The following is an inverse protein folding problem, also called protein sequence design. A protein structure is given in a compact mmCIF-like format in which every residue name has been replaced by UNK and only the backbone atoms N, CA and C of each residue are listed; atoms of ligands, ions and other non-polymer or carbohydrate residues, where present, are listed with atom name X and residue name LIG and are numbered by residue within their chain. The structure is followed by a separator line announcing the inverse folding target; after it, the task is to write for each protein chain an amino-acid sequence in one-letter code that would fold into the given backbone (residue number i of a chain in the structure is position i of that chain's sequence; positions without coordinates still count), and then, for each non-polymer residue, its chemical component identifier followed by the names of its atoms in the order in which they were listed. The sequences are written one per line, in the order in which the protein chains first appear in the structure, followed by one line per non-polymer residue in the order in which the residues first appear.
data_IF_396825959838
#
_entry.id   IF_396825959838
#
_cell.length_a   1.000
_cell.length_b   1.000
_cell.length_c   1.000
_cell.angle_alpha   90.00
_cell.angle_beta   90.00
_cell.angle_gamma   90.00
#
_symmetry.space_group_name_H-M   'P 1'
#
loop_
_entity.id
_entity.type
_entity.pdbx_description
1 polymer ?
#
# COMPACT_ATOMS: atom_id res chain seq x y z
N UNK A 1 3.25 -5.60 -2.63
CA UNK A 1 2.33 -6.66 -1.65
C UNK A 1 0.90 -6.61 -2.04
N UNK A 2 0.19 -7.93 -2.86
CA UNK A 2 -1.05 -7.58 -3.44
C UNK A 2 -1.84 -8.06 -2.60
N UNK A 3 -1.67 -8.48 -1.01
CA UNK A 3 -2.16 -8.93 0.02
C UNK A 3 -3.35 -7.66 0.87
N UNK A 4 -2.72 -6.03 0.73
CA UNK A 4 -3.70 -5.34 1.17
C UNK A 4 -4.41 -4.74 0.74
N UNK A 5 -4.95 -4.66 -0.70
CA UNK A 5 -5.82 -4.43 -0.97
C UNK A 5 -6.20 -5.54 -2.71
N UNK A 6 -6.90 -6.92 -1.95
CA UNK A 6 -7.27 -8.00 -2.52
C UNK A 6 -8.66 -7.64 -3.72
N UNK A 7 -9.16 -6.22 -3.67
CA UNK A 7 -9.88 -6.35 -4.74
C UNK A 7 -9.52 -5.20 -5.47
N UNK A 8 -8.18 -4.95 -5.54
CA UNK A 8 -7.73 -3.54 -6.34
C UNK A 8 -7.46 -4.69 -8.18
N UNK A 9 -8.01 -3.48 -8.95
CA UNK A 9 -7.85 -3.89 -10.54
C UNK A 9 -7.11 -2.40 -11.11
N UNK A 10 -6.59 -2.72 -12.31
CA UNK A 10 -5.98 -2.05 -13.13
C UNK A 10 -6.28 -0.81 -13.60
N UNK A 11 -7.43 -0.46 -12.98
CA UNK A 11 -7.58 0.73 -13.56
C UNK A 11 -9.56 1.25 -13.11
N UNK A 12 -10.06 2.48 -13.11
CA UNK A 12 -11.37 2.78 -12.83
C UNK A 12 -11.57 2.82 -14.43
N UNK A 13 -12.56 3.04 -15.31
CA UNK A 13 -12.68 3.53 -16.11
C UNK A 13 -13.04 5.08 -16.61
N UNK A 14 -13.66 5.44 -15.22
CA UNK A 14 -14.09 6.69 -15.05
C UNK A 14 -13.01 7.74 -14.83
N UNK A 15 -11.63 7.17 -14.82
CA UNK A 15 -10.54 7.91 -13.99
C UNK A 15 -9.86 8.55 -15.33
N UNK A 16 -9.68 9.67 -15.24
CA UNK A 16 -8.70 10.60 -16.50
C UNK A 16 -7.88 11.27 -15.54
N UNK A 17 -6.14 11.65 -16.31
CA UNK A 17 -5.15 11.73 -16.39
C UNK A 17 -5.38 13.63 -16.27
N UNK A 18 -4.94 14.29 -15.17
CA UNK A 18 -5.01 16.08 -15.00
C UNK A 18 -3.67 16.29 -15.06
N UNK A 19 -3.31 17.80 -15.67
CA UNK A 19 -1.64 18.07 -15.30
C UNK A 19 -1.21 18.24 -13.51
N UNK A 20 -2.50 18.14 -12.77
CA UNK A 20 -2.07 18.15 -11.27
C UNK A 20 -2.07 16.91 -10.88
N UNK A 21 -2.62 15.86 -11.44
CA UNK A 21 -2.74 14.65 -10.88
C UNK A 21 -3.02 13.24 -12.66
N UNK A 22 -1.26 13.24 -12.69
CA UNK A 22 -1.02 12.58 -13.96
C UNK A 22 -1.01 11.38 -14.09
N UNK A 23 -1.67 10.62 -13.06
CA UNK A 23 -2.13 9.58 -12.34
C UNK A 23 -3.41 9.48 -12.63
N UNK A 24 -4.61 10.71 -12.71
CA UNK A 24 -6.18 11.34 -12.53
C UNK A 24 -6.36 10.74 -10.64
N UNK A 25 -7.54 11.00 -10.18
CA UNK A 25 -7.85 11.28 -9.35
C UNK A 25 -7.95 10.12 -8.19
N UNK A 26 -8.55 8.98 -9.33
CA UNK A 26 -8.15 7.47 -8.66
C UNK A 26 -7.71 6.58 -9.51
N UNK A 27 -6.47 6.85 -9.48
CA UNK A 27 -5.77 5.97 -10.41
C UNK A 27 -5.66 4.52 -9.86
N UNK A 28 -6.36 3.88 -9.22
CA UNK A 28 -6.37 2.17 -8.66
C UNK A 28 -7.68 2.13 -8.57
N UNK A 29 -7.88 1.04 -9.80
CA UNK A 29 -9.77 0.94 -9.80
C UNK A 29 -10.36 -0.29 -8.16
N UNK A 30 -11.30 -0.40 -7.68
CA UNK A 30 -11.43 -1.23 -7.03
C UNK A 30 -12.95 -2.22 -7.67
N UNK A 31 -12.57 -3.33 -7.84
CA UNK A 31 -13.52 -4.60 -8.97
C UNK A 31 -15.00 -4.48 -7.92
N UNK A 32 -15.09 -4.62 -6.37
CA UNK A 32 -16.37 -4.60 -5.88
C UNK A 32 -16.54 -3.42 -5.97
N UNK A 33 -16.66 -2.27 -6.03
CA UNK A 33 -17.07 -0.83 -5.76
C UNK A 33 -17.46 -0.44 -7.20
N UNK A 34 -17.09 -0.88 -8.40
CA UNK A 34 -16.75 -1.16 -10.13
C UNK A 34 -18.46 -1.69 -10.15
N UNK A 35 -18.56 -3.01 -9.52
CA UNK A 35 -19.81 -3.75 -9.36
C UNK A 35 -21.29 -3.78 -8.82
N UNK A 36 -20.56 -2.71 -7.46
CA UNK A 36 -21.70 -2.17 -6.96
C UNK A 36 -22.11 -0.84 -7.82
N UNK A 37 -21.33 -0.05 -8.37
CA UNK A 37 -21.93 1.13 -9.36
C UNK A 37 -22.72 0.23 -10.77
N UNK A 38 -22.18 -0.88 -11.46
CA UNK A 38 -22.98 -1.37 -12.06
C UNK A 38 -24.15 -1.85 -11.81
N UNK A 39 -24.83 -1.80 -10.83
CA UNK A 39 -26.12 -2.51 -10.38
C UNK A 39 -26.71 -1.32 -9.83
N UNK A 40 -26.72 0.20 -10.46
CA UNK A 40 -26.72 1.52 -10.27
C UNK A 40 -27.08 1.97 -8.38
N UNK A 41 -26.86 1.02 -7.79
CA UNK A 41 -26.79 2.26 -6.70
C UNK A 41 -25.39 3.30 -6.14
N UNK A 42 -26.02 4.05 -5.36
CA UNK A 42 -25.30 5.61 -5.42
C UNK A 42 -25.49 5.66 -3.69
N UNK A 43 -24.67 6.83 -3.28
CA UNK A 43 -24.39 7.42 -2.05
C UNK A 43 -24.89 6.03 -0.84
N UNK A 44 -25.25 6.44 -0.24
CA UNK A 44 -24.75 5.78 1.18
C UNK A 44 -25.24 4.27 0.93
N UNK A 45 -26.19 4.27 0.03
CA UNK A 45 -27.00 2.51 -0.36
C UNK A 45 -25.59 2.02 -0.67
N UNK A 46 -25.19 2.32 -1.99
CA UNK A 46 -23.67 1.81 -2.44
C UNK A 46 -22.55 1.69 -1.38
N UNK A 47 -22.23 2.58 -0.69
CA UNK A 47 -21.38 2.22 0.42
C UNK A 47 -21.76 1.19 1.16
N UNK A 48 -22.60 1.08 1.78
CA UNK A 48 -23.36 -0.54 2.52
C UNK A 48 -23.22 -1.76 1.92
N UNK A 49 -24.23 -1.79 0.80
CA UNK A 49 -23.72 -2.49 -0.86
C UNK A 49 -22.04 -3.02 -0.69
N UNK A 50 -21.36 -2.02 -0.57
CA UNK A 50 -19.85 -2.40 -1.24
C UNK A 50 -19.53 -2.63 0.37
N UNK A 51 -19.39 -2.52 1.67
CA UNK A 51 -19.15 -3.21 3.16
C UNK A 51 -19.64 -4.85 2.99
N UNK A 52 -20.48 -4.99 2.91
CA UNK A 52 -21.40 -6.17 2.68
C UNK A 52 -20.28 -7.27 1.74
N UNK A 53 -20.63 -6.58 0.31
CA UNK A 53 -19.82 -7.49 -0.50
C UNK A 53 -18.03 -7.90 -0.29
N UNK A 54 -17.81 -6.77 0.39
CA UNK A 54 -16.43 -6.72 0.72
C UNK A 54 -15.92 -7.50 2.02
N UNK A 55 -17.05 -7.99 3.07
CA UNK A 55 -16.93 -9.49 4.00
C UNK A 55 -17.15 -10.63 3.26
N UNK A 56 -18.23 -10.61 2.47
CA UNK A 56 -18.56 -12.20 1.61
C UNK A 56 -17.33 -12.19 0.63
N UNK A 57 -16.56 -10.90 0.04
CA UNK A 57 -16.29 -11.51 -0.72
C UNK A 57 -14.70 -12.02 -0.60
N UNK A 58 -13.97 -11.73 0.78
CA UNK A 58 -13.12 -11.83 1.64
C UNK A 58 -11.94 -12.97 1.22
N UNK A 59 -11.03 -13.32 0.35
CA UNK A 59 -10.21 -14.42 -0.03
C UNK A 59 -10.12 -14.84 1.59
N UNK A 60 -9.00 -15.77 1.43
CA UNK A 60 -8.49 -16.61 2.25
C UNK A 60 -7.64 -15.53 2.87
N UNK A 61 -7.33 -15.09 4.37
CA UNK A 61 -6.06 -14.52 4.63
C UNK A 61 -4.78 -15.33 4.72
N UNK A 62 -4.96 -16.41 5.09
CA UNK A 62 -3.31 -17.37 5.16
C UNK A 62 -3.28 -17.88 3.52
N UNK A 63 -4.10 -18.59 2.85
CA UNK A 63 -3.53 -18.82 1.37
C UNK A 63 -3.10 -17.50 0.61
N UNK A 64 -3.51 -16.34 1.00
CA UNK A 64 -3.44 -15.22 0.06
C UNK A 64 -2.30 -14.44 0.79
N UNK A 65 -1.70 -14.55 2.06
CA UNK A 65 -0.44 -14.42 2.85
C UNK A 65 0.66 -15.22 2.19
N UNK A 66 0.42 -16.96 2.07
CA UNK A 66 1.03 -17.75 1.32
C UNK A 66 1.86 -17.71 0.34
N UNK A 67 0.82 -17.26 -0.84
CA UNK A 67 1.22 -17.02 -2.05
C UNK A 67 1.99 -15.81 -2.62
N UNK A 68 1.44 -14.82 -1.93
CA UNK A 68 2.47 -13.29 -1.59
C UNK A 68 3.84 -13.70 -0.79
N UNK A 69 4.06 -14.30 0.22
CA UNK A 69 5.06 -15.05 0.43
C UNK A 69 5.95 -15.93 -0.19
N UNK A 70 5.78 -16.74 -0.76
CA UNK A 70 5.78 -17.85 -2.02
C UNK A 70 6.70 -16.31 -2.89
N UNK A 71 5.80 -15.48 -3.70
CA UNK A 71 6.68 -15.03 -4.52
C UNK A 71 7.26 -13.89 -4.00
N UNK A 72 7.50 -13.16 -2.92
CA UNK A 72 8.39 -12.62 -2.54
C UNK A 72 9.94 -13.14 -1.61
N UNK A 73 9.94 -14.21 -1.68
CA UNK A 73 10.80 -14.79 -1.16
C UNK A 73 11.71 -15.20 -2.54
N UNK A 74 10.91 -16.08 -3.69
CA UNK A 74 11.61 -16.43 -4.68
C UNK A 74 11.80 -15.25 -5.76
N UNK A 75 11.60 -14.28 -5.39
CA UNK A 75 12.13 -12.83 -6.03
C UNK A 75 13.46 -12.69 -5.45
N UNK A 76 13.09 -12.43 -4.05
CA UNK A 76 14.16 -12.28 -3.24
C UNK A 76 15.69 -13.26 -3.51
N UNK A 77 15.54 -14.37 -3.68
CA UNK A 77 16.43 -15.47 -3.88
C UNK A 77 16.93 -14.93 -4.83
N UNK A 78 16.82 -14.31 -6.06
CA UNK A 78 17.42 -14.16 -7.54
C UNK A 78 18.02 -12.43 -7.05
N UNK A 79 18.22 -12.23 -6.00
CA UNK A 79 18.41 -11.05 -5.41
C UNK A 79 20.19 -10.70 -4.94
N UNK A 80 20.76 -9.97 -5.33
CA UNK A 80 22.30 -10.20 -4.34
C UNK A 80 21.88 -9.41 -2.46
N UNK A 81 21.12 -8.53 -2.83
CA UNK A 81 19.98 -7.92 -1.44
C UNK A 81 19.42 -8.16 -1.51
N UNK A 82 18.27 -9.33 -0.80
CA UNK A 82 17.16 -9.76 -0.49
C UNK A 82 16.19 -8.26 1.11
N UNK A 83 15.10 -8.84 0.87
CA UNK A 83 14.48 -7.66 2.06
C UNK A 83 13.19 -8.66 2.19
N UNK A 84 12.88 -9.59 1.92
CA UNK A 84 11.90 -10.54 1.95
C UNK A 84 11.63 -10.50 4.00
N UNK A 85 12.59 -11.50 4.29
CA UNK A 85 12.24 -11.60 5.56
C UNK A 85 12.24 -10.08 6.64
N UNK A 86 12.53 -8.82 6.03
CA UNK A 86 12.42 -7.44 6.93
C UNK A 86 10.96 -7.42 6.74
N UNK A 87 10.25 -7.35 5.18
CA UNK A 87 8.85 -7.22 5.24
C UNK A 87 8.04 -8.41 6.37
N UNK A 88 8.39 -9.90 5.96
CA UNK A 88 7.59 -10.32 6.90
C UNK A 88 7.81 -10.14 8.57
N UNK A 89 8.87 -9.36 9.28
CA UNK A 89 9.09 -9.47 10.21
C UNK A 89 8.04 -7.31 10.80
N UNK A 90 7.91 -7.08 9.45
CA UNK A 90 7.19 -5.94 9.98
C UNK A 90 5.42 -5.99 9.47
N UNK A 91 5.52 -6.18 8.37
CA UNK A 91 4.06 -5.81 7.80
C UNK A 91 2.66 -5.59 8.10
N UNK A 92 2.68 -6.63 9.51
CA UNK A 92 1.36 -6.27 10.14
C UNK A 92 1.91 -5.44 11.42
N UNK A 93 2.75 -4.96 11.64
CA UNK A 93 3.43 -4.03 13.30
C UNK A 93 3.51 -2.76 12.59
N UNK A 94 3.77 -2.21 11.03
CA UNK A 94 4.25 -1.08 10.48
C UNK A 94 3.29 -1.08 8.86
N UNK A 95 2.72 0.36 8.75
CA UNK A 95 1.90 0.43 7.40
C UNK A 95 2.86 0.34 6.31
N UNK A 96 3.87 -0.57 5.98
CA UNK A 96 5.26 -0.73 5.02
C UNK A 96 5.18 0.11 3.40
N UNK A 97 3.38 -0.22 3.20
CA UNK A 97 3.29 -0.44 1.71
C UNK A 97 2.33 0.89 1.39
N UNK A 98 2.17 2.19 0.41
CA UNK A 98 1.31 2.96 0.35
C UNK A 98 0.49 2.98 -0.74
N UNK A 99 0.59 1.86 -1.51
CA UNK A 99 -0.28 1.16 -2.65
C UNK A 99 0.31 0.07 -3.82
N UNK A 100 -0.16 -0.24 -4.94
CA UNK A 100 0.21 -1.44 -5.14
C UNK A 100 1.65 -0.42 -5.46
N UNK A 101 3.16 -1.57 -5.15
CA UNK A 101 4.64 -0.96 -5.65
C UNK A 101 5.01 0.22 -5.04
N UNK A 102 4.38 0.82 -4.23
CA UNK A 102 4.94 1.95 -3.27
C UNK A 102 5.48 1.90 -2.00
N UNK A 103 6.38 1.57 -1.40
CA UNK A 103 6.44 1.42 -0.34
C UNK A 103 6.98 2.78 0.64
N UNK A 104 6.88 2.82 2.13
CA UNK A 104 7.55 3.98 3.01
C UNK A 104 9.10 4.00 3.09
N UNK A 105 9.49 5.05 3.53
CA UNK A 105 10.80 5.63 3.00
C UNK A 105 11.58 5.30 4.25
N UNK A 106 10.88 4.05 4.97
CA UNK A 106 12.32 3.47 6.00
C UNK A 106 12.31 2.07 5.50
N UNK A 107 11.28 1.51 4.76
CA UNK A 107 11.17 0.15 3.88
C UNK A 107 12.64 0.51 3.01
N UNK A 108 12.91 1.71 1.98
CA UNK A 108 13.88 2.22 1.35
C UNK A 108 15.47 2.18 1.68
N UNK A 109 15.13 2.92 3.26
CA UNK A 109 16.10 2.96 4.12
C UNK A 109 16.91 1.65 4.31
N UNK A 110 16.33 0.68 4.68
CA UNK A 110 16.58 -0.65 4.99
C UNK A 110 16.79 -1.43 4.10
N UNK A 111 16.88 -1.27 2.44
CA UNK A 111 17.27 -1.98 1.87
C UNK A 111 18.81 -1.12 1.31
N UNK A 112 18.38 0.23 1.73
CA UNK A 112 19.85 0.85 1.43
C UNK A 112 20.90 0.43 2.24
N UNK A 113 20.11 0.00 3.33
CA UNK A 113 21.07 -0.76 4.60
C UNK A 113 22.34 -1.41 4.03
N UNK A 114 21.18 -2.38 3.69
CA UNK A 114 21.83 -4.12 3.22
C UNK A 114 22.66 -4.01 1.99
N UNK A 115 22.32 -2.92 0.83
CA UNK A 115 22.57 -2.91 -0.41
C UNK A 115 24.49 -2.38 0.27
N UNK A 116 24.20 -1.65 1.32
CA UNK A 116 25.69 -0.98 2.10
C UNK A 116 26.14 -1.76 2.67
N UNK A 117 26.11 -2.58 3.29
CA UNK A 117 26.77 -3.76 3.97
C UNK A 117 26.68 -4.63 3.11
N UNK A 118 26.39 -4.84 1.76
CA UNK A 118 26.64 -5.83 0.82
C UNK A 118 27.85 -5.37 0.21
N UNK A 119 28.11 -4.02 0.03
CA UNK A 119 29.20 -3.10 -1.16
C UNK A 119 30.15 -2.72 -0.08
N UNK A 120 30.14 -2.21 0.96
CA UNK A 120 31.22 -1.83 1.66
C UNK A 120 32.78 -2.51 1.78
N UNK A 121 32.87 -3.94 2.05
CA UNK A 121 34.05 -4.45 1.51
C UNK A 121 35.06 -3.98 0.21
N UNK A 122 34.04 -3.75 -0.84
CA UNK A 122 34.35 -3.73 -2.48
C UNK A 122 34.90 -1.87 -2.17
N UNK A 123 33.95 -1.43 -1.57
CA UNK A 123 33.85 0.45 -1.55
C UNK A 123 35.31 0.77 -0.67
N UNK A 124 35.34 0.28 0.65
CA UNK A 124 36.14 0.49 1.36
C UNK A 124 35.68 1.41 2.19
N UNK A 125 36.28 3.06 3.17
CA UNK A 125 36.16 3.66 3.90
C UNK A 125 35.53 2.99 5.54
N UNK A 126 35.59 4.37 5.85
CA UNK A 126 35.61 3.84 7.38
C UNK A 126 33.94 3.67 7.68
N UNK A 127 33.37 2.04 8.01
CA UNK A 127 32.58 1.59 7.83
C UNK A 127 31.14 2.38 9.34
N UNK A 128 31.63 2.63 9.98
CA UNK A 128 30.99 3.40 10.73
C UNK A 128 30.26 4.38 10.58
N UNK A 129 31.18 5.81 10.12
CA UNK A 129 31.12 6.90 9.75
C UNK A 129 30.29 7.10 8.91
N UNK A 130 30.20 5.63 7.62
CA UNK A 130 29.58 6.11 6.75
C UNK A 130 28.07 5.47 6.92
N UNK A 131 27.73 4.16 8.05
CA UNK A 131 26.21 4.19 8.45
C UNK A 131 25.56 5.16 8.75
N UNK A 132 26.32 5.89 9.71
CA UNK A 132 25.67 7.26 10.33
C UNK A 132 25.29 8.33 9.42
N UNK A 133 25.88 8.41 7.79
CA UNK A 133 25.64 9.08 7.33
C UNK A 133 24.19 8.60 6.69
N UNK A 134 24.44 7.14 6.31
CA UNK A 134 23.13 6.29 5.59
C UNK A 134 21.80 6.50 6.53
N UNK A 135 22.00 6.38 7.84
CA UNK A 135 20.82 6.29 9.01
C UNK A 135 20.23 8.49 8.75
N UNK A 136 21.46 8.57 8.74
CA UNK A 136 20.84 10.16 8.73
C UNK A 136 20.13 10.71 7.07
N UNK A 137 20.53 10.45 6.08
CA UNK A 137 20.34 10.37 4.89
C UNK A 137 18.56 9.26 4.57
N UNK A 138 18.38 8.48 5.08
CA UNK A 138 17.45 7.91 5.32
C UNK A 138 16.38 8.29 6.27
N UNK A 139 16.75 8.93 7.18
CA UNK A 139 15.65 9.50 7.82
C UNK A 139 15.28 11.25 7.33
N UNK A 140 15.75 11.59 6.09
CA UNK A 140 15.00 12.31 5.65
C UNK A 140 14.71 12.17 4.14
N UNK A 141 14.73 10.94 3.77
CA UNK A 141 13.99 10.41 2.69
C UNK A 141 12.22 10.37 2.72
N UNK A 142 12.02 11.13 1.09
CA UNK A 142 10.28 10.80 1.72
C UNK A 142 9.61 9.31 1.22
N UNK A 143 8.52 9.36 1.43
CA UNK A 143 7.95 8.22 1.01
C UNK A 143 7.97 8.32 -0.30
N UNK A 144 7.67 6.65 -0.93
CA UNK A 144 8.02 6.79 -2.39
C UNK A 144 6.27 7.28 -3.59
N UNK A 145 5.24 7.58 -2.43
CA UNK A 145 4.40 8.47 -3.29
C UNK A 145 3.91 9.53 -2.12
N UNK A 146 3.48 10.14 -2.26
CA UNK A 146 2.18 10.88 -1.76
C UNK A 146 0.56 10.77 -1.40
N UNK A 147 0.60 9.59 -2.15
CA UNK A 147 -0.87 8.82 -2.17
C UNK A 147 -0.49 7.76 -1.13
N UNK A 148 -1.49 7.17 -0.02
CA UNK A 148 -1.81 6.37 1.05
C UNK A 148 -3.07 5.54 0.41
N UNK A 149 -3.17 4.35 -0.30
CA UNK A 149 -4.15 3.33 -0.64
C UNK A 149 -5.39 3.16 0.53
N UNK A 150 -5.85 3.63 0.45
CA UNK A 150 -6.71 3.04 2.21
C UNK A 150 -7.24 1.67 2.34
N UNK A 151 -6.77 0.83 3.07
CA UNK A 151 -7.05 -0.59 3.37
C UNK A 151 -8.50 -0.62 4.28
N UNK A 152 -9.01 -1.37 3.35
CA UNK A 152 -10.12 -2.13 3.88
C UNK A 152 -10.32 -2.72 4.94
N UNK A 153 -11.11 -2.19 6.06
CA UNK A 153 -11.27 -2.83 7.62
C UNK A 153 -11.47 -4.23 7.52
N UNK A 154 -12.41 -4.93 7.36
CA UNK A 154 -12.48 -6.17 6.39
C UNK A 154 -10.78 -7.10 6.09
N UNK A 155 -10.08 -6.57 5.21
CA UNK A 155 -8.69 -6.56 4.72
C UNK A 155 -8.03 -6.62 6.01
N UNK A 156 -7.53 -5.27 6.80
CA UNK A 156 -6.75 -5.24 7.83
C UNK A 156 -7.02 -6.01 9.03
N UNK A 157 -8.06 -6.43 9.70
CA UNK A 157 -8.69 -7.13 10.71
C UNK A 157 -8.44 -9.18 9.82
N UNK A 158 -8.53 -9.16 8.53
CA UNK A 158 -8.80 -10.63 8.26
C UNK A 158 -6.78 -10.69 7.97
N UNK A 159 -5.99 -9.96 8.25
CA UNK A 159 -4.39 -10.04 8.06
C UNK A 159 -3.69 -9.92 9.36
N UNK A 160 -4.45 -9.64 10.18
CA UNK A 160 -4.00 -8.83 11.61
C UNK A 160 -3.16 -7.56 11.78
N UNK A 161 -3.38 -6.30 10.76
CA UNK A 161 -2.56 -5.28 10.61
C UNK A 161 -2.86 -5.00 12.37
N UNK A 162 -1.60 -4.64 12.69
CA UNK A 162 -1.75 -4.36 14.45
C UNK A 162 -1.88 -2.62 14.30
N UNK A 163 -1.08 -2.13 13.29
CA UNK A 163 -1.28 -0.79 13.21
C UNK A 163 -2.07 -0.20 12.52
N UNK A 164 -3.30 -0.89 12.20
CA UNK A 164 -4.48 -0.36 11.67
C UNK A 164 -5.45 0.07 12.87
N UNK A 165 -6.22 1.23 12.80
CA UNK A 165 -6.82 1.76 14.15
C UNK A 165 -8.42 2.06 12.95
N UNK A 166 -9.62 1.92 13.70
CA UNK A 166 -11.06 2.44 13.48
C UNK A 166 -10.56 3.91 13.63
N UNK A 167 -10.78 4.47 12.26
CA UNK A 167 -10.89 6.00 11.98
C UNK A 167 -9.48 6.39 11.75
N UNK A 168 -8.56 5.98 11.25
CA UNK A 168 -7.16 5.73 10.92
C UNK A 168 -7.18 6.11 9.59
N UNK A 169 -6.96 7.37 9.46
CA UNK A 169 -6.95 8.37 8.14
C UNK A 169 -5.89 8.15 7.24
N UNK A 170 -5.77 7.86 5.91
CA UNK A 170 -4.92 7.81 4.86
C UNK A 170 -4.50 8.75 4.01
N UNK A 171 -3.36 9.13 3.92
CA UNK A 171 -3.29 10.67 2.73
C UNK A 171 -3.61 10.43 1.69
N UNK A 172 -4.27 11.21 0.86
CA UNK A 172 -4.99 10.94 -0.09
C UNK A 172 -4.40 12.63 -1.01
N UNK A 173 -3.02 12.46 -1.54
CA UNK A 173 -2.59 13.91 -2.23
C UNK A 173 -2.31 14.79 -1.01
N UNK A 174 -3.27 15.65 -1.42
CA UNK A 174 -3.30 16.98 -0.17
C UNK A 174 -4.26 16.63 1.06
N UNK A 175 -5.14 15.72 0.73
CA UNK A 175 -6.05 15.05 1.96
C UNK A 175 -5.83 13.78 2.77
N UNK A 176 -6.81 13.78 3.78
CA UNK A 176 -6.78 12.67 4.63
C UNK A 176 -7.75 12.09 4.92
N UNK A 177 -8.16 10.75 4.77
CA UNK A 177 -9.43 10.37 4.78
C UNK A 177 -9.55 9.38 5.49
N UNK A 178 -10.57 8.75 6.36
CA UNK A 178 -11.08 7.47 6.76
C UNK A 178 -10.98 6.59 5.65
N UNK A 179 -11.42 5.01 5.48
CA UNK A 179 -11.44 4.36 4.45
C UNK A 179 -13.17 4.65 4.11
N UNK A 180 -13.84 4.63 5.14
CA UNK A 180 -15.36 5.13 4.64
C UNK A 180 -15.46 6.33 3.78
N UNK A 181 -14.99 7.95 4.42
CA UNK A 181 -15.03 8.52 3.38
C UNK A 181 -14.32 8.70 2.13
N UNK A 182 -13.03 7.83 1.63
CA UNK A 182 -12.72 7.67 0.33
C UNK A 182 -13.30 6.65 -0.29
N UNK A 183 -14.03 5.94 0.11
CA UNK A 183 -14.98 4.57 -0.63
C UNK A 183 -15.76 5.66 -1.36
N UNK A 184 -17.04 6.29 0.33
CA UNK A 184 -17.70 6.97 -0.52
C UNK A 184 -17.60 8.23 -1.78
N UNK A 185 -16.26 8.94 -1.66
CA UNK A 185 -15.81 9.34 -2.65
C UNK A 185 -15.96 8.62 -3.86
N UNK A 186 -15.38 7.68 -3.72
CA UNK A 186 -14.62 6.80 -4.58
C UNK A 186 -16.05 5.90 -5.37
N UNK A 187 -17.11 5.87 -4.63
CA UNK A 187 -18.36 5.25 -5.19
C UNK A 187 -19.18 6.56 -6.08
N UNK A 188 -19.23 7.73 -5.41
CA UNK A 188 -19.82 8.76 -6.14
C UNK A 188 -18.75 9.47 -7.27
N UNK A 189 -17.41 8.80 -7.52
CA UNK A 189 -16.67 9.84 -8.93
C UNK A 189 -16.46 11.29 -8.03
N UNK A 190 -16.27 11.54 -6.63
CA UNK A 190 -16.06 13.09 -6.21
C UNK A 190 -14.40 13.42 -6.42
N UNK A 191 -14.33 14.33 -7.14
CA UNK A 191 -13.20 14.98 -7.63
C UNK A 191 -13.23 16.60 -7.01
N UNK A 192 -14.24 17.08 -6.34
CA UNK A 192 -14.73 18.49 -5.87
C UNK A 192 -13.56 18.45 -4.47
N UNK A 193 -12.34 18.68 -4.44
CA UNK A 193 -11.64 18.74 -3.12
C UNK A 193 -10.02 19.15 -3.52
#
# INVERSE_FOLDING_TARGET
MTALWPFATIGDPRNVPEPDYVWGRFPYGNRLALEVLASGLTGPAALAAYMERSAACMPNPQETLDRVRSKLESRDANCDVGIADYVWANFRERHMFLGYAHVRAYAIGELAARLYDAMHALIGGDGDAARQRLRAAASMLPDMDSLEEPIDPVVARGLGLKFYKPGMRFRWYNQHWTFEEYMTRYLAYDVNW
#
